data_IF_769132611220
#
_entry.id   IF_769132611220
#
_cell.length_a   1.000
_cell.length_b   1.000
_cell.length_c   1.000
_cell.angle_alpha   90.00
_cell.angle_beta   90.00
_cell.angle_gamma   90.00
#
_symmetry.space_group_name_H-M   'P 1'
#
loop_
_entity.id
_entity.type
_entity.pdbx_description
1 polymer ?
#
# COMPACT_ATOMS: atom_id res chain seq x y z
N UNK A 1 -29.09 -11.54 -4.23
CA UNK A 1 -27.61 -11.71 -2.81
C UNK A 1 -27.99 -9.83 -2.86
N UNK A 2 -26.83 -10.17 -1.46
CA UNK A 2 -26.90 -9.20 -0.40
C UNK A 2 -26.00 -7.81 -1.39
N UNK A 3 -26.68 -6.19 -1.77
CA UNK A 3 -26.06 -5.71 -2.57
C UNK A 3 -24.55 -4.75 -2.05
N UNK A 4 -24.73 -5.07 -0.19
CA UNK A 4 -23.96 -4.27 0.90
C UNK A 4 -23.26 -5.90 1.63
N UNK A 5 -21.56 -5.21 1.85
CA UNK A 5 -21.59 -6.50 3.14
C UNK A 5 -21.97 -6.22 4.49
N UNK A 6 -22.14 -5.47 5.23
CA UNK A 6 -23.10 -4.98 6.06
C UNK A 6 -23.70 -3.43 6.33
N UNK A 7 -24.41 -3.08 7.26
CA UNK A 7 -25.22 -1.92 6.72
C UNK A 7 -24.17 -1.09 7.56
N UNK A 8 -23.02 -0.84 7.84
CA UNK A 8 -21.94 0.44 8.12
C UNK A 8 -21.81 0.66 6.64
N UNK A 9 -21.85 0.25 5.74
CA UNK A 9 -21.83 0.93 4.33
C UNK A 9 -22.71 2.13 3.88
N UNK A 10 -23.81 1.77 4.43
CA UNK A 10 -24.88 2.78 4.30
C UNK A 10 -25.28 3.68 5.51
N UNK A 11 -24.65 3.48 6.25
CA UNK A 11 -25.27 4.31 7.40
C UNK A 11 -25.12 5.71 7.38
N UNK A 12 -25.87 6.71 7.96
CA UNK A 12 -26.19 8.24 7.95
C UNK A 12 -24.61 8.40 8.60
N UNK A 13 -23.86 9.48 7.49
CA UNK A 13 -22.49 9.77 7.60
C UNK A 13 -22.25 10.50 8.82
N UNK A 14 -23.35 11.40 9.13
CA UNK A 14 -23.30 11.74 10.89
C UNK A 14 -23.14 10.62 11.75
N UNK A 15 -23.89 9.51 11.81
CA UNK A 15 -23.93 8.71 12.80
C UNK A 15 -22.54 7.64 12.87
N UNK A 16 -21.63 7.41 11.29
CA UNK A 16 -20.67 7.08 11.10
C UNK A 16 -19.64 7.74 11.89
N UNK A 17 -19.51 9.40 11.54
CA UNK A 17 -18.76 9.95 12.28
C UNK A 17 -19.01 10.00 13.82
N UNK A 18 -19.87 10.32 14.24
CA UNK A 18 -19.86 10.31 15.47
C UNK A 18 -19.08 8.71 16.40
N UNK A 19 -19.91 7.42 15.55
CA UNK A 19 -19.32 6.06 16.06
C UNK A 19 -17.63 5.96 15.85
N UNK A 20 -17.60 6.79 14.90
CA UNK A 20 -15.68 6.58 14.73
C UNK A 20 -15.16 7.89 15.57
N UNK A 21 -15.49 9.05 16.15
CA UNK A 21 -15.00 9.69 17.19
C UNK A 21 -14.79 8.97 18.70
N UNK A 22 -16.25 8.52 18.89
CA UNK A 22 -16.09 7.63 19.88
C UNK A 22 -15.17 6.63 20.22
N UNK A 23 -15.14 5.81 18.85
CA UNK A 23 -14.09 4.49 18.74
C UNK A 23 -12.68 5.22 19.51
N UNK A 24 -12.44 6.15 18.60
CA UNK A 24 -11.01 7.36 18.32
C UNK A 24 -11.00 7.43 20.21
N UNK A 25 -11.18 8.35 20.92
CA UNK A 25 -11.06 8.76 22.47
C UNK A 25 -10.57 6.87 22.90
N UNK A 26 -11.37 5.86 22.72
CA UNK A 26 -11.23 4.77 23.57
C UNK A 26 -9.64 4.05 22.63
N UNK A 27 -9.77 4.28 21.58
CA UNK A 27 -8.57 3.49 20.70
C UNK A 27 -6.98 4.77 21.28
N UNK A 28 -7.35 6.17 21.45
CA UNK A 28 -6.35 6.95 21.75
C UNK A 28 -5.55 6.44 23.30
N UNK A 29 -6.93 6.20 24.24
CA UNK A 29 -6.64 5.15 25.52
C UNK A 29 -5.76 3.95 25.81
N UNK A 30 -6.78 3.03 24.62
CA UNK A 30 -5.85 1.57 24.46
C UNK A 30 -4.36 1.95 24.13
N UNK A 31 -3.95 2.88 23.01
CA UNK A 31 -2.53 3.06 22.25
C UNK A 31 -1.96 3.88 23.68
N UNK A 32 -2.33 4.52 24.39
CA UNK A 32 -1.40 4.82 25.52
C UNK A 32 -1.05 3.82 26.58
N UNK A 33 -2.04 2.81 26.63
CA UNK A 33 -1.86 1.92 27.39
C UNK A 33 -1.34 0.63 27.22
N UNK A 34 -1.17 0.33 26.18
CA UNK A 34 -0.95 -1.43 25.55
C UNK A 34 0.20 -1.28 24.69
N UNK A 35 0.49 -0.41 24.11
CA UNK A 35 1.66 -0.09 22.97
C UNK A 35 2.68 1.55 23.86
N UNK A 36 4.15 0.52 24.33
CA UNK A 36 5.35 1.80 24.90
C UNK A 36 5.43 2.20 23.86
N UNK A 37 5.39 2.52 22.05
CA UNK A 37 5.85 3.36 21.03
C UNK A 37 4.81 4.40 21.01
N UNK A 38 3.28 4.08 21.29
CA UNK A 38 2.42 5.34 21.17
C UNK A 38 2.57 5.72 22.43
N UNK A 39 2.81 5.23 23.93
CA UNK A 39 2.58 5.81 24.77
C UNK A 39 3.59 7.11 24.99
N UNK A 40 4.70 7.12 24.51
CA UNK A 40 5.82 7.59 24.43
C UNK A 40 5.44 9.00 23.41
N UNK A 41 4.76 8.33 21.85
CA UNK A 41 4.42 9.59 20.78
C UNK A 41 3.23 10.44 22.00
N UNK A 42 2.51 9.75 22.46
CA UNK A 42 1.21 10.85 23.08
C UNK A 42 1.62 10.75 24.20
N UNK A 43 2.62 11.19 24.55
CA UNK A 43 2.44 11.37 26.41
C UNK A 43 2.51 12.60 26.58
N UNK A 44 1.41 12.98 27.33
CA UNK A 44 0.69 14.60 27.89
C UNK A 44 -0.60 14.57 27.10
N UNK A 45 -0.87 13.80 26.27
CA UNK A 45 -2.60 13.82 25.90
C UNK A 45 -3.41 13.20 26.36
N UNK A 46 -4.57 13.74 26.84
CA UNK A 46 -5.55 13.60 27.60
C UNK A 46 -6.59 12.74 26.13
N UNK A 47 -6.33 11.07 26.42
CA UNK A 47 -7.28 10.82 25.43
C UNK A 47 -8.83 10.93 25.35
N UNK A 48 -9.19 11.59 26.28
CA UNK A 48 -10.24 11.78 26.53
C UNK A 48 -11.17 12.99 25.56
N UNK A 49 -10.28 13.95 25.47
CA UNK A 49 -10.45 15.24 24.49
C UNK A 49 -10.30 14.93 23.41
N UNK A 50 -9.61 13.70 22.53
CA UNK A 50 -9.60 12.86 21.32
C UNK A 50 -11.14 12.82 21.09
N UNK A 51 -11.94 13.69 20.24
CA UNK A 51 -13.26 13.31 20.39
C UNK A 51 -13.66 14.04 19.15
N UNK A 52 -12.64 14.25 18.49
CA UNK A 52 -13.21 14.93 16.85
C UNK A 52 -11.74 15.08 15.80
N UNK A 53 -12.17 15.20 15.07
CA UNK A 53 -10.73 15.35 13.69
C UNK A 53 -10.16 16.54 13.76
N UNK A 54 -10.66 17.73 14.49
CA UNK A 54 -10.18 19.21 14.44
C UNK A 54 -8.76 18.46 16.01
N UNK A 55 -9.41 17.34 17.22
CA UNK A 55 -8.40 16.92 17.59
C UNK A 55 -7.63 16.44 17.69
N UNK A 56 -7.66 15.37 16.76
CA UNK A 56 -6.80 14.20 16.23
C UNK A 56 -5.29 14.90 15.06
N UNK A 57 -6.11 15.87 14.39
CA UNK A 57 -5.10 16.73 13.85
C UNK A 57 -3.88 17.59 14.47
N UNK A 58 -4.42 17.99 15.83
CA UNK A 58 -3.15 18.29 16.74
C UNK A 58 -1.98 17.15 16.92
N UNK A 59 -2.59 15.68 17.14
CA UNK A 59 -1.89 14.68 17.47
C UNK A 59 -0.30 15.05 16.54
N UNK A 60 0.64 14.21 16.66
CA UNK A 60 1.74 14.04 15.64
C UNK A 60 1.41 12.76 14.94
N UNK A 61 2.33 13.02 13.87
CA UNK A 61 2.10 12.05 12.56
C UNK A 61 3.20 11.06 12.71
N UNK A 62 2.89 10.10 13.27
CA UNK A 62 4.11 9.15 13.02
C UNK A 62 4.42 8.22 11.48
N UNK A 63 5.73 8.91 11.24
CA UNK A 63 6.13 8.17 9.62
C UNK A 63 6.80 6.65 10.02
N UNK A 64 6.58 6.45 8.68
CA UNK A 64 7.30 5.00 8.46
C UNK A 64 8.74 4.83 8.76
N UNK A 65 9.42 5.82 8.42
CA UNK A 65 10.83 6.21 8.81
C UNK A 65 10.83 6.31 10.17
N UNK A 66 10.04 6.69 11.21
CA UNK A 66 10.52 6.99 12.49
C UNK A 66 10.08 5.21 13.07
N UNK A 67 9.36 4.63 12.85
CA UNK A 67 9.05 3.28 13.46
C UNK A 67 9.92 2.63 12.87
N UNK A 68 10.62 2.23 11.55
CA UNK A 68 11.50 1.59 11.35
C UNK A 68 12.76 1.95 11.89
N UNK A 69 13.49 3.54 12.29
CA UNK A 69 14.25 4.08 13.45
C UNK A 69 13.97 3.28 14.92
N UNK A 70 12.67 3.14 15.21
CA UNK A 70 12.35 2.90 16.43
C UNK A 70 12.60 1.43 16.70
N UNK A 71 11.62 0.47 15.98
CA UNK A 71 12.24 -0.87 15.83
C UNK A 71 14.09 -1.12 16.07
N UNK A 72 14.58 -0.35 15.01
CA UNK A 72 16.39 -0.52 14.58
C UNK A 72 16.73 -0.37 16.01
N UNK A 73 16.11 0.59 16.71
CA UNK A 73 16.94 1.08 17.98
C UNK A 73 16.75 0.23 19.19
N UNK A 74 15.46 -0.60 19.02
CA UNK A 74 14.94 -1.48 19.96
C UNK A 74 15.59 -2.79 19.68
N UNK A 75 15.83 -3.15 18.35
CA UNK A 75 16.27 -4.75 17.92
C UNK A 75 18.38 -4.35 18.40
N UNK A 76 18.69 -3.27 18.30
CA UNK A 76 20.18 -2.97 18.47
C UNK A 76 20.02 -3.05 20.41
N UNK A 77 19.43 -2.59 20.87
CA UNK A 77 19.42 -3.08 22.22
C UNK A 77 18.74 -4.70 23.18
N UNK A 78 18.49 -4.95 22.15
CA UNK A 78 18.22 -6.29 22.60
C UNK A 78 16.93 -6.14 23.07
N UNK A 79 15.94 -6.01 22.79
CA UNK A 79 14.67 -5.65 23.18
C UNK A 79 13.63 -5.82 21.92
N UNK A 80 12.55 -5.23 21.96
CA UNK A 80 11.32 -5.88 21.07
C UNK A 80 11.14 -5.40 19.80
N UNK A 81 11.44 -6.10 18.83
CA UNK A 81 11.40 -6.47 17.45
C UNK A 81 10.74 -5.85 17.01
N UNK A 82 9.16 -5.06 17.58
CA UNK A 82 8.50 -4.42 17.21
C UNK A 82 8.43 -2.69 17.21
N UNK A 83 9.59 -2.81 17.97
CA UNK A 83 9.82 -1.00 18.96
C UNK A 83 8.74 -0.81 19.67
N UNK A 84 8.33 -1.49 20.45
CA UNK A 84 6.78 -0.94 21.06
C UNK A 84 5.69 -0.37 20.51
N UNK A 85 5.17 -0.96 18.93
CA UNK A 85 4.14 -0.72 18.51
C UNK A 85 3.08 -1.53 18.54
N UNK A 86 3.44 -2.70 18.68
CA UNK A 86 2.45 -4.29 18.98
C UNK A 86 1.57 -3.98 20.54
N UNK A 87 0.70 -3.98 20.39
CA UNK A 87 -0.06 -4.28 22.00
C UNK A 87 -0.13 -5.70 21.86
N UNK A 88 0.33 -6.23 21.18
CA UNK A 88 0.08 -7.93 21.07
C UNK A 88 1.19 -8.81 21.70
N UNK A 89 1.77 -9.59 22.48
CA UNK A 89 2.78 -10.36 22.41
C UNK A 89 2.76 -11.43 21.87
N UNK A 90 3.92 -12.57 21.35
CA UNK A 90 4.34 -13.35 20.85
C UNK A 90 3.50 -14.82 21.56
N UNK A 91 2.46 -15.76 20.94
CA UNK A 91 1.99 -16.31 21.60
C UNK A 91 0.87 -17.13 20.75
N UNK A 92 -0.19 -17.11 21.74
CA UNK A 92 -1.59 -17.46 21.16
C UNK A 92 -2.14 -15.84 20.80
N UNK A 93 -2.20 -14.68 21.15
CA UNK A 93 -2.66 -13.48 20.59
C UNK A 93 -1.99 -12.98 19.40
N UNK A 94 -0.75 -13.42 18.86
CA UNK A 94 -0.34 -13.16 17.64
C UNK A 94 -0.39 -14.58 16.82
N UNK A 95 -0.79 -14.31 15.65
CA UNK A 95 -1.04 -15.77 14.73
C UNK A 95 0.35 -15.50 13.79
N UNK A 96 1.04 -14.41 13.45
CA UNK A 96 1.81 -14.15 12.21
C UNK A 96 2.45 -12.50 13.07
N UNK A 97 4.25 -12.56 12.45
CA UNK A 97 4.82 -11.63 12.49
C UNK A 97 5.49 -11.74 11.08
N UNK A 98 5.54 -10.43 9.98
CA UNK A 98 5.55 -10.05 8.84
C UNK A 98 6.99 -9.08 8.94
N UNK A 99 7.81 -8.95 7.92
CA UNK A 99 8.80 -8.05 7.43
C UNK A 99 8.27 -7.25 6.19
N UNK A 100 7.87 -6.50 6.40
CA UNK A 100 7.95 -5.11 4.80
C UNK A 100 9.20 -4.72 4.57
N UNK A 101 9.43 -4.39 3.71
CA UNK A 101 10.86 -3.27 3.47
C UNK A 101 11.38 -2.74 4.21
N UNK A 102 12.54 -2.43 4.67
CA UNK A 102 13.09 -2.04 5.89
C UNK A 102 14.57 -2.49 6.86
N UNK A 103 14.15 -3.80 7.05
CA UNK A 103 12.83 -4.35 7.39
C UNK A 103 12.49 -3.69 8.51
N UNK A 104 10.59 -3.72 8.59
CA UNK A 104 9.69 -3.49 9.63
C UNK A 104 9.13 -4.35 9.51
N UNK A 105 9.00 -4.85 11.41
CA UNK A 105 7.96 -5.78 11.19
C UNK A 105 6.67 -5.47 12.08
N UNK A 106 5.68 -6.47 11.58
CA UNK A 106 4.55 -5.68 11.78
C UNK A 106 3.47 -6.92 12.56
N UNK A 107 3.05 -7.09 13.50
CA UNK A 107 2.52 -7.72 14.11
C UNK A 107 0.71 -8.50 13.40
N UNK A 108 0.35 -9.27 12.80
CA UNK A 108 -1.11 -10.22 12.96
C UNK A 108 -1.34 -11.19 14.20
N UNK A 109 -2.62 -10.21 14.44
CA UNK A 109 -3.45 -10.79 15.97
C UNK A 109 -4.36 -12.00 15.33
N UNK A 110 -5.41 -12.67 16.15
CA UNK A 110 -5.90 -13.68 15.55
C UNK A 110 -7.03 -13.39 15.03
N UNK A 111 -7.49 -12.29 15.29
CA UNK A 111 -9.36 -11.77 14.74
C UNK A 111 -9.48 -12.08 13.14
N UNK A 112 -10.66 -13.13 12.65
CA UNK A 112 -10.88 -12.95 11.64
C UNK A 112 -11.24 -11.61 10.76
N UNK A 113 -10.86 -11.87 9.61
CA UNK A 113 -10.57 -10.78 8.54
C UNK A 113 -9.97 -9.47 9.80
N UNK A 114 -8.87 -9.84 10.11
CA UNK A 114 -7.96 -9.00 10.67
C UNK A 114 -7.75 -7.91 10.20
N UNK A 115 -7.61 -7.68 8.48
CA UNK A 115 -7.04 -6.96 7.61
C UNK A 115 -8.54 -6.37 7.19
N UNK A 116 -9.62 -6.22 7.33
CA UNK A 116 -10.60 -6.12 6.62
C UNK A 116 -11.05 -5.78 5.62
N UNK A 117 -10.33 -7.06 5.05
CA UNK A 117 -10.23 -7.15 3.30
C UNK A 117 -11.70 -7.60 3.18
N UNK A 118 -12.30 -8.22 3.65
CA UNK A 118 -13.57 -9.12 3.15
C UNK A 118 -14.66 -7.95 2.41
N UNK A 119 -14.59 -7.13 3.22
CA UNK A 119 -15.43 -5.69 2.54
C UNK A 119 -15.06 -5.41 1.03
N UNK A 120 -14.04 -5.49 0.63
CA UNK A 120 -13.33 -4.99 -0.63
C UNK A 120 -13.61 -6.01 -1.82
N UNK A 121 -13.49 -7.14 -0.99
CA UNK A 121 -13.88 -8.40 -1.98
C UNK A 121 -14.98 -8.85 -1.97
N UNK A 122 -16.14 -8.31 -0.85
CA UNK A 122 -17.45 -8.32 -1.91
C UNK A 122 -17.88 -7.04 -2.34
N UNK A 123 -17.60 -6.16 -2.56
CA UNK A 123 -17.67 -4.93 -3.24
C UNK A 123 -17.16 -5.24 -4.45
N UNK A 124 -16.23 -6.15 -4.90
CA UNK A 124 -15.57 -6.75 -5.92
C UNK A 124 -15.95 -8.07 -6.73
N UNK A 125 -17.38 -8.02 -5.73
CA UNK A 125 -18.08 -9.13 -6.30
C UNK A 125 -17.80 -10.71 -6.04
N UNK A 126 -17.04 -11.18 -5.14
CA UNK A 126 -16.53 -11.93 -4.95
C UNK A 126 -17.49 -12.66 -3.27
N UNK A 127 -18.00 -13.71 -3.74
CA UNK A 127 -19.03 -14.43 -2.54
C UNK A 127 -18.26 -15.78 -2.08
N UNK A 128 -19.05 -15.82 -0.96
CA UNK A 128 -18.94 -17.52 -0.46
C UNK A 128 -19.05 -18.67 -1.31
N UNK A 129 -18.27 -19.22 -1.13
CA UNK A 129 -18.09 -20.76 -1.69
C UNK A 129 -17.44 -20.60 -2.83
N UNK A 130 -17.05 -19.51 -3.70
CA UNK A 130 -15.97 -19.28 -4.71
C UNK A 130 -14.74 -19.50 -4.68
N UNK A 131 -14.22 -20.15 -5.49
CA UNK A 131 -12.49 -20.27 -5.47
C UNK A 131 -11.82 -19.07 -5.49
N UNK A 132 -10.41 -18.53 -4.81
CA UNK A 132 -9.99 -17.38 -5.12
C UNK A 132 -8.50 -18.14 -5.47
N UNK A 133 -7.58 -17.51 -6.76
CA UNK A 133 -6.73 -17.78 -7.12
C UNK A 133 -5.76 -16.22 -6.29
N UNK A 134 -4.73 -16.53 -5.56
CA UNK A 134 -4.14 -15.52 -4.71
C UNK A 134 -2.54 -15.61 -5.44
N UNK A 135 -2.30 -14.49 -5.88
CA UNK A 135 -1.23 -14.54 -6.50
C UNK A 135 -0.13 -13.44 -5.84
N UNK A 136 -0.91 -13.00 -4.80
CA UNK A 136 0.36 -11.97 -3.74
C UNK A 136 1.59 -13.15 -3.33
N UNK A 137 2.39 -12.08 -2.92
CA UNK A 137 3.77 -13.00 -2.12
C UNK A 137 3.12 -13.39 -1.07
N UNK A 138 3.37 -15.06 -0.48
CA UNK A 138 3.22 -15.29 0.24
C UNK A 138 4.48 -15.22 1.85
N UNK A 139 5.60 -14.84 0.77
CA UNK A 139 7.15 -14.55 1.51
C UNK A 139 7.68 -13.22 2.25
N UNK A 140 7.81 -13.48 3.34
CA UNK A 140 8.20 -12.19 4.70
C UNK A 140 7.11 -11.38 4.76
N UNK A 141 6.44 -11.16 3.67
CA UNK A 141 5.41 -9.72 3.97
C UNK A 141 4.03 -9.73 3.89
N UNK A 142 3.45 -9.14 4.50
CA UNK A 142 1.86 -9.32 4.84
C UNK A 142 0.90 -9.02 3.44
N UNK A 143 1.36 -9.05 2.25
CA UNK A 143 0.61 -8.92 0.96
C UNK A 143 -0.47 -10.04 0.88
N UNK A 144 0.14 -11.46 0.78
CA UNK A 144 -1.06 -12.44 0.49
C UNK A 144 -1.83 -12.45 1.73
N UNK A 145 -1.64 -12.56 3.18
CA UNK A 145 -2.41 -12.64 3.83
C UNK A 145 -3.51 -11.65 4.51
N UNK A 146 -3.14 -10.27 3.36
CA UNK A 146 -3.78 -9.49 4.21
C UNK A 146 -5.48 -9.46 3.35
N UNK A 147 -5.19 -10.15 1.89
CA UNK A 147 -6.45 -10.33 1.18
C UNK A 147 -6.85 -11.79 1.64
N UNK A 148 -5.97 -12.87 1.74
CA UNK A 148 -6.34 -13.69 2.06
C UNK A 148 -7.65 -14.05 3.51
N UNK A 149 -7.00 -13.18 4.47
CA UNK A 149 -8.12 -13.66 5.71
C UNK A 149 -9.68 -12.56 5.44
N UNK A 150 -9.68 -12.21 4.43
CA UNK A 150 -11.08 -11.54 3.92
C UNK A 150 -11.70 -12.16 3.26
N UNK A 151 -10.53 -13.28 2.20
CA UNK A 151 -11.58 -13.74 1.36
C UNK A 151 -11.86 -15.27 2.10
N UNK A 152 -11.18 -15.78 3.42
CA UNK A 152 -11.62 -16.48 4.26
C UNK A 152 -12.73 -16.27 4.74
N UNK A 153 -12.53 -14.79 5.51
CA UNK A 153 -13.77 -14.23 5.91
C UNK A 153 -15.42 -14.37 5.70
N UNK A 154 -14.75 -13.69 4.05
CA UNK A 154 -16.10 -13.99 3.37
C UNK A 154 -16.66 -15.43 3.13
N UNK A 155 -16.22 -16.97 3.32
CA UNK A 155 -16.34 -17.59 3.02
C UNK A 155 -15.87 -18.28 1.71
N UNK A 156 -15.06 -17.86 1.17
CA UNK A 156 -14.12 -18.27 -0.20
C UNK A 156 -12.92 -19.50 0.61
N UNK A 157 -12.89 -20.45 -0.77
CA UNK A 157 -11.73 -21.33 -0.65
C UNK A 157 -10.46 -20.20 -1.62
N UNK A 158 -9.35 -20.49 -0.84
CA UNK A 158 -7.90 -20.00 -1.53
C UNK A 158 -7.17 -20.98 -2.34
N UNK A 159 -7.00 -20.46 -3.32
CA UNK A 159 -5.76 -21.17 -3.60
C UNK A 159 -4.38 -20.21 -3.71
N UNK A 160 -3.42 -20.75 -2.65
CA UNK A 160 -2.20 -19.85 -1.90
C UNK A 160 -0.91 -20.16 -3.42
N UNK A 161 -1.31 -19.30 -4.68
CA UNK A 161 -0.30 -19.69 -5.97
C UNK A 161 1.10 -18.61 -5.38
N UNK A 162 0.77 -17.61 -5.14
CA UNK A 162 1.99 -17.17 -5.14
C UNK A 162 3.05 -16.16 -6.33
N UNK A 163 3.92 -15.54 -5.89
CA UNK A 163 4.26 -14.82 -7.36
C UNK A 163 4.76 -15.75 -7.96
N UNK A 164 5.37 -15.52 -9.15
CA UNK A 164 6.00 -16.00 -10.33
C UNK A 164 5.64 -17.81 -10.65
N UNK A 165 5.99 -18.69 -11.28
CA UNK A 165 5.90 -19.95 -11.41
C UNK A 165 4.54 -19.91 -12.61
N UNK A 166 4.75 -19.03 -13.97
CA UNK A 166 3.45 -18.27 -14.43
C UNK A 166 2.96 -19.92 -15.23
N UNK A 167 4.16 -20.90 -15.62
CA UNK A 167 3.22 -21.74 -15.89
C UNK A 167 2.45 -23.16 -15.39
N UNK A 168 2.61 -23.06 -14.21
CA UNK A 168 2.57 -24.06 -13.01
C UNK A 168 1.40 -23.21 -12.49
N UNK A 169 0.90 -22.04 -12.47
CA UNK A 169 -0.10 -20.86 -12.20
C UNK A 169 -1.48 -21.22 -13.24
N UNK A 170 -0.78 -21.18 -14.49
CA UNK A 170 -1.70 -21.15 -15.69
C UNK A 170 -2.37 -22.70 -15.80
N UNK A 171 -1.36 -23.54 -15.10
CA UNK A 171 -2.37 -24.99 -15.61
C UNK A 171 -3.34 -25.03 -14.12
N UNK A 172 -2.85 -24.50 -12.81
CA UNK A 172 -3.48 -24.51 -11.91
C UNK A 172 -4.85 -23.88 -12.09
N UNK A 173 -5.11 -22.78 -12.64
CA UNK A 173 -6.21 -22.23 -12.90
C UNK A 173 -6.95 -22.95 -13.92
N UNK A 174 -6.34 -23.78 -15.40
CA UNK A 174 -7.31 -24.24 -15.87
C UNK A 174 -7.31 -25.37 -15.25
N UNK A 175 -7.27 -26.30 -14.31
CA UNK A 175 -7.32 -27.57 -13.67
C UNK A 175 -8.60 -26.81 -12.21
N UNK A 176 -8.35 -26.17 -12.11
CA UNK A 176 -8.83 -25.96 -10.19
C UNK A 176 -10.18 -24.78 -10.82
N UNK A 177 -10.17 -24.18 -12.08
CA UNK A 177 -11.03 -23.01 -12.19
C UNK A 177 -11.55 -21.69 -11.34
N UNK A 178 -10.70 -21.17 -10.79
CA UNK A 178 -11.06 -20.14 -10.07
C UNK A 178 -11.45 -19.19 -10.13
N UNK A 179 -12.68 -18.61 -9.69
CA UNK A 179 -14.00 -18.12 -9.65
C UNK A 179 -13.26 -16.05 -9.96
N UNK A 180 -12.04 -15.91 -9.31
CA UNK A 180 -11.38 -14.46 -9.40
C UNK A 180 -10.21 -14.75 -8.87
N UNK A 181 -9.39 -13.36 -8.89
CA UNK A 181 -7.94 -13.57 -8.72
C UNK A 181 -7.61 -11.96 -7.59
N UNK A 182 -6.91 -12.61 -6.74
CA UNK A 182 -6.31 -11.74 -6.06
C UNK A 182 -4.56 -11.67 -6.19
N UNK A 183 -4.21 -10.62 -6.48
CA UNK A 183 -2.44 -10.00 -7.20
C UNK A 183 -2.48 -8.45 -7.46
N UNK A 184 -1.01 -8.21 -7.95
CA UNK A 184 -1.08 -7.02 -8.86
C UNK A 184 -1.57 -7.16 -10.52
N UNK A 185 -2.03 -5.92 -10.54
CA UNK A 185 -2.77 -6.13 -12.03
C UNK A 185 -1.83 -6.47 -12.94
N UNK A 186 -1.06 -6.37 -12.98
CA UNK A 186 0.49 -6.44 -13.59
C UNK A 186 0.77 -7.70 -14.20
N UNK A 187 0.76 -8.64 -12.73
CA UNK A 187 0.81 -9.95 -12.83
C UNK A 187 -0.19 -10.59 -13.58
N UNK A 188 -1.39 -10.32 -13.30
CA UNK A 188 -2.41 -10.51 -14.40
C UNK A 188 -2.56 -10.02 -15.38
N UNK A 189 -1.79 -9.44 -15.87
CA UNK A 189 -1.93 -9.16 -17.22
C UNK A 189 -0.99 -10.75 -17.97
N UNK A 190 0.05 -10.16 -17.33
CA UNK A 190 0.99 -11.11 -17.56
C UNK A 190 0.17 -12.89 -17.81
N UNK A 191 -0.51 -13.19 -16.67
CA UNK A 191 -0.98 -14.46 -16.78
C UNK A 191 -1.72 -14.67 -17.99
N UNK A 192 -2.89 -13.55 -18.40
CA UNK A 192 -3.74 -14.14 -19.67
C UNK A 192 -2.94 -13.73 -20.45
N UNK A 193 -1.93 -13.09 -21.06
CA UNK A 193 -0.98 -12.89 -21.95
C UNK A 193 -0.27 -14.05 -22.25
N UNK A 194 0.03 -15.01 -21.44
CA UNK A 194 0.98 -15.99 -21.45
C UNK A 194 -0.58 -17.08 -21.75
N UNK A 195 -1.20 -17.29 -21.16
CA UNK A 195 -2.37 -18.13 -21.33
C UNK A 195 -2.76 -18.28 -22.53
N UNK A 196 -2.95 -16.92 -23.68
CA UNK A 196 -3.28 -16.71 -24.92
C UNK A 196 -2.37 -17.34 -25.66
N UNK A 197 -1.02 -17.03 -25.60
CA UNK A 197 0.30 -17.68 -26.16
C UNK A 197 0.23 -19.29 -26.14
N UNK A 198 -0.38 -19.77 -24.28
CA UNK A 198 -0.36 -21.29 -24.86
C UNK A 198 -1.35 -21.83 -24.97
N UNK A 199 -2.49 -21.64 -25.04
CA UNK A 199 -3.66 -22.00 -25.27
C UNK A 199 -4.57 -22.10 -24.18
N UNK A 200 -4.45 -22.01 -23.08
CA UNK A 200 -4.84 -22.34 -21.96
C UNK A 200 -6.06 -21.72 -21.41
N UNK A 201 -6.75 -22.23 -20.93
CA UNK A 201 -7.99 -22.47 -20.34
C UNK A 201 -8.39 -20.94 -19.14
N UNK A 202 -8.45 -19.47 -19.10
CA UNK A 202 -8.22 -19.02 -18.02
C UNK A 202 -9.66 -18.07 -17.55
N UNK A 203 -10.61 -18.59 -18.66
CA UNK A 203 -11.96 -18.31 -18.47
C UNK A 203 -13.10 -18.39 -17.33
N UNK A 204 -12.52 -18.94 -16.38
CA UNK A 204 -12.88 -19.13 -15.06
C UNK A 204 -12.75 -17.83 -14.35
N UNK A 205 -11.76 -17.15 -14.53
CA UNK A 205 -11.33 -15.79 -13.68
C UNK A 205 -12.16 -14.76 -14.45
N UNK A 206 -13.18 -14.42 -13.90
CA UNK A 206 -14.15 -13.21 -14.29
C UNK A 206 -14.01 -12.14 -13.16
N UNK A 207 -13.37 -12.05 -12.21
CA UNK A 207 -13.30 -11.08 -11.53
C UNK A 207 -11.82 -10.98 -10.72
N UNK A 208 -11.49 -9.57 -10.44
CA UNK A 208 -10.38 -9.55 -9.47
C UNK A 208 -10.03 -8.78 -8.74
N UNK A 209 -9.55 -8.51 -7.55
CA UNK A 209 -9.38 -7.35 -6.93
C UNK A 209 -7.62 -7.23 -6.54
N UNK A 210 -7.40 -5.91 -6.95
CA UNK A 210 -5.76 -6.08 -7.63
C UNK A 210 -5.68 -4.66 -6.26
N UNK A 211 -3.87 -4.96 -6.20
CA UNK A 211 -3.55 -4.11 -5.29
C UNK A 211 -2.18 -4.01 -5.43
N UNK A 212 -0.98 -3.36 -4.91
CA UNK A 212 0.05 -3.23 -4.62
C UNK A 212 0.83 -2.31 -5.70
N UNK A 213 -0.06 -1.65 -6.47
CA UNK A 213 0.61 -1.22 -8.19
C UNK A 213 -0.32 -0.21 -8.64
N UNK A 214 -0.34 1.02 -9.34
CA UNK A 214 -1.54 1.10 -10.40
C UNK A 214 -2.32 0.19 -10.94
N UNK A 215 -3.34 0.20 -11.36
CA UNK A 215 -4.26 -0.16 -12.00
C UNK A 215 -4.69 0.70 -13.21
N UNK A 216 -4.74 1.28 -14.57
CA UNK A 216 -4.67 2.01 -15.16
C UNK A 216 -6.06 1.88 -15.76
N UNK A 217 -6.55 2.84 -16.16
CA UNK A 217 -7.99 2.53 -17.11
C UNK A 217 -7.77 1.65 -18.30
N UNK A 218 -7.16 1.82 -19.09
CA UNK A 218 -6.33 1.19 -20.08
C UNK A 218 -6.17 -0.21 -20.05
N UNK A 219 -5.34 -0.72 -18.68
CA UNK A 219 -5.25 -1.93 -18.13
C UNK A 219 -6.50 -3.12 -17.97
N UNK A 220 -7.40 -1.49 -16.69
CA UNK A 220 -8.98 -2.44 -16.79
C UNK A 220 -9.64 -2.72 -18.04
N UNK A 221 -9.58 -1.82 -19.36
CA UNK A 221 -10.34 -1.89 -19.82
C UNK A 221 -10.16 -3.22 -20.61
N UNK A 222 -8.71 -3.74 -21.26
CA UNK A 222 -8.02 -4.66 -21.80
C UNK A 222 -8.50 -5.82 -20.82
N UNK A 223 -8.34 -6.00 -19.36
CA UNK A 223 -9.02 -6.99 -18.97
C UNK A 223 -10.81 -6.90 -18.73
N UNK A 224 -11.41 -6.50 -18.87
CA UNK A 224 -12.66 -6.13 -19.24
C UNK A 224 -13.03 -6.70 -20.57
N UNK A 225 -12.31 -6.36 -21.72
CA UNK A 225 -12.77 -6.79 -23.00
C UNK A 225 -12.62 -8.97 -22.96
N UNK A 226 -11.80 -9.50 -22.00
CA UNK A 226 -11.56 -10.50 -21.64
C UNK A 226 -12.58 -11.34 -20.81
N UNK A 227 -13.26 -10.63 -20.26
CA UNK A 227 -14.17 -10.65 -19.27
C UNK A 227 -13.88 -10.76 -17.93
N UNK A 228 -12.84 -10.45 -17.42
CA UNK A 228 -12.09 -9.76 -16.48
C UNK A 228 -12.86 -8.72 -15.28
N UNK A 229 -13.53 -8.45 -14.65
CA UNK A 229 -13.79 -7.77 -13.73
C UNK A 229 -12.73 -6.72 -12.54
N UNK A 230 -11.78 -6.24 -12.77
CA UNK A 230 -10.82 -6.18 -12.13
C UNK A 230 -11.32 -4.53 -11.34
N UNK A 231 -11.22 -4.56 -9.51
CA UNK A 231 -11.43 -3.58 -9.01
C UNK A 231 -9.81 -3.56 -8.31
N UNK A 232 -9.71 -2.28 -7.70
CA UNK A 232 -8.67 -1.47 -7.22
C UNK A 232 -9.03 -1.59 -5.64
N UNK A 233 -7.64 -2.44 -4.69
CA UNK A 233 -7.68 -2.00 -3.12
C UNK A 233 -6.55 -1.11 -2.74
N UNK A 234 -6.47 -0.11 -2.10
CA UNK A 234 -5.52 0.71 -1.41
C UNK A 234 -5.46 0.14 0.05
N UNK A 235 -4.44 -0.59 0.01
CA UNK A 235 -4.09 -1.20 1.53
C UNK A 235 -2.58 -1.14 1.49
N UNK A 236 -2.12 -1.18 3.01
CA UNK A 236 -0.66 -0.85 3.28
C UNK A 236 -0.18 -2.21 4.21
N UNK A 237 1.03 -2.74 4.10
CA UNK A 237 1.47 -3.46 5.58
C UNK A 237 1.20 -3.56 6.80
N UNK A 238 1.21 -1.44 7.65
CA UNK A 238 1.05 -1.15 8.39
C UNK A 238 -0.62 -1.23 8.66
N UNK A 239 -1.31 -1.01 7.99
CA UNK A 239 -2.69 -0.16 8.14
C UNK A 239 -3.64 -1.00 7.40
N UNK A 240 -3.50 -2.36 6.88
CA UNK A 240 -4.59 -3.21 6.32
C UNK A 240 -4.93 -2.49 4.96
N UNK A 241 -6.42 -2.99 5.06
CA UNK A 241 -7.22 -1.99 4.08
C UNK A 241 -7.33 -0.85 4.28
N UNK A 242 -7.32 0.42 3.65
CA UNK A 242 -7.17 1.69 4.14
C UNK A 242 -8.77 2.40 3.09
N UNK A 243 -8.67 1.75 1.36
CA UNK A 243 -9.82 2.19 0.56
C UNK A 243 -10.01 0.99 -0.46
N UNK A 244 -11.28 1.01 -1.41
CA UNK A 244 -11.10 -0.04 -2.13
C UNK A 244 -12.11 0.73 -3.07
N UNK A 245 -12.52 0.32 -4.32
CA UNK A 245 -13.45 0.62 -5.17
C UNK A 245 -14.10 -0.41 -5.48
N UNK A 246 -15.27 0.35 -6.04
CA UNK A 246 -17.05 -0.09 -6.44
C UNK A 246 -17.18 -0.05 -7.65
N UNK A 247 -18.21 -0.81 -7.71
CA UNK A 247 -18.88 -1.13 -9.47
C UNK A 247 -18.90 0.49 -9.65
N UNK A 248 -19.02 1.42 -9.10
CA UNK A 248 -19.00 2.48 -9.44
C UNK A 248 -17.74 3.56 -10.31
N UNK A 249 -16.40 2.76 -10.06
CA UNK A 249 -15.31 3.16 -10.92
C UNK A 249 -15.10 4.58 -10.80
N UNK A 250 -15.63 5.07 -9.31
CA UNK A 250 -15.05 6.42 -9.04
C UNK A 250 -14.89 6.83 -7.53
N UNK A 251 -13.66 6.75 -7.72
CA UNK A 251 -12.76 6.59 -6.96
C UNK A 251 -12.42 5.19 -5.82
N UNK A 252 -12.31 5.56 -4.79
CA UNK A 252 -12.23 4.56 -3.28
C UNK A 252 -12.93 4.79 -2.52
N UNK A 253 -13.92 4.03 -1.93
CA UNK A 253 -14.42 3.78 -0.35
C UNK A 253 -13.67 3.87 0.74
N UNK A 254 -13.67 4.55 1.52
CA UNK A 254 -12.91 4.41 2.97
C UNK A 254 -13.36 3.10 3.74
N UNK A 255 -12.68 2.23 4.20
CA UNK A 255 -13.09 1.48 4.55
C UNK A 255 -12.69 1.92 6.17
N UNK A 256 -14.48 1.02 6.74
CA UNK A 256 -15.00 1.70 8.42
C UNK A 256 -14.29 1.65 9.39
N UNK A 257 -13.44 0.94 9.66
CA UNK A 257 -11.79 0.73 10.62
C UNK A 257 -11.17 1.27 10.31
N UNK A 258 -10.86 2.28 10.03
CA UNK A 258 -9.78 3.53 9.84
C UNK A 258 -10.52 4.66 9.60
N UNK A 259 -9.58 5.53 10.23
CA UNK A 259 -10.01 7.07 10.56
C UNK A 259 -9.02 7.97 9.45
N UNK A 260 -8.89 8.66 8.53
CA UNK A 260 -8.37 8.79 7.36
C UNK A 260 -8.28 10.47 7.21
N UNK A 261 -7.36 11.10 7.13
CA UNK A 261 -6.92 12.21 6.70
C UNK A 261 -6.10 12.64 5.70
N UNK A 262 -6.43 13.98 4.79
CA UNK A 262 -5.80 13.98 4.25
C UNK A 262 -4.50 15.39 4.32
N UNK A 263 -3.39 15.32 4.29
CA UNK A 263 -2.48 16.61 4.97
C UNK A 263 -1.56 16.88 4.20
N UNK A 264 -1.11 18.32 4.54
CA UNK A 264 -0.26 18.82 4.07
C UNK A 264 1.09 18.03 3.68
N UNK A 265 1.87 17.14 2.92
CA UNK A 265 3.15 16.74 3.48
C UNK A 265 4.12 17.56 4.27
N UNK A 266 4.85 16.64 5.31
CA UNK A 266 5.73 17.86 6.25
C UNK A 266 5.32 18.14 7.40
N UNK A 267 4.19 18.98 6.89
CA UNK A 267 3.41 19.34 8.49
C UNK A 267 2.46 19.03 9.47
N UNK A 268 1.54 18.20 8.50
CA UNK A 268 0.62 17.13 9.10
C UNK A 268 -0.69 17.79 9.24
N UNK A 269 -0.94 19.14 8.56
CA UNK A 269 -1.95 20.23 8.90
C UNK A 269 -2.84 19.24 7.79
N UNK A 270 -4.07 19.20 8.19
CA UNK A 270 -5.50 18.93 6.79
C UNK A 270 -5.72 19.92 6.19
N UNK A 271 -5.43 19.45 4.43
CA UNK A 271 -5.87 20.08 3.40
C UNK A 271 -7.27 20.42 3.02
N UNK A 272 -7.78 21.12 2.51
CA UNK A 272 -8.87 21.72 1.56
C UNK A 272 -9.42 20.02 1.06
N UNK A 273 -10.93 20.30 1.41
CA UNK A 273 -11.27 19.12 0.23
C UNK A 273 -11.22 19.18 -1.09
N UNK A 274 -10.50 18.42 -1.92
CA UNK A 274 -10.10 17.33 -3.01
C UNK A 274 -8.90 18.66 -3.34
N UNK A 275 -7.93 19.02 -2.54
CA UNK A 275 -6.75 19.42 -2.35
C UNK A 275 -6.17 17.68 -2.02
N UNK A 276 -4.90 17.86 -3.03
CA UNK A 276 -3.87 17.00 -2.76
C UNK A 276 -2.91 16.86 -1.46
N UNK A 277 -3.02 16.10 -0.92
CA UNK A 277 -2.06 15.75 0.19
C UNK A 277 -1.84 14.36 0.82
N UNK A 278 -0.79 14.18 1.89
CA UNK A 278 -0.58 12.91 1.75
C UNK A 278 -1.58 12.40 3.32
N UNK A 279 -1.63 10.79 2.56
CA UNK A 279 -2.41 9.78 3.42
C UNK A 279 -1.98 9.51 5.01
N UNK A 280 -3.07 9.57 5.57
CA UNK A 280 -2.24 10.18 6.97
C UNK A 280 -3.86 8.89 7.57
N UNK A 281 -3.32 7.92 8.42
CA UNK A 281 -4.35 6.92 8.79
C UNK A 281 -4.42 6.57 10.13
N UNK A 282 -5.24 6.59 10.88
CA UNK A 282 -5.71 6.16 12.34
C UNK A 282 -6.29 4.94 12.07
N UNK A 283 -5.72 3.76 12.92
CA UNK A 283 -6.59 2.61 12.40
C UNK A 283 -6.71 1.62 13.54
N UNK A 284 -8.11 1.49 13.84
CA UNK A 284 -8.85 1.02 14.96
C UNK A 284 -8.58 -0.51 15.05
N UNK A 285 -7.29 -0.92 15.05
CA UNK A 285 -6.93 -2.01 15.43
C UNK A 285 -6.16 -2.18 17.01
N UNK A 286 -6.52 -2.68 17.81
CA UNK A 286 -6.15 -3.02 19.39
C UNK A 286 -4.50 -3.47 19.19
N UNK A 287 -4.47 -4.47 18.40
CA UNK A 287 -3.59 -5.15 18.66
C UNK A 287 -2.18 -4.27 17.82
N UNK A 288 -2.25 -3.53 17.56
CA UNK A 288 -1.32 -2.61 16.31
C UNK A 288 -2.37 -1.18 16.32
N UNK A 289 -2.14 -0.36 17.11
CA UNK A 289 -2.72 0.66 17.67
C UNK A 289 -1.92 2.16 17.38
N UNK A 290 -1.87 2.00 15.50
CA UNK A 290 -1.40 3.44 14.98
C UNK A 290 -2.32 4.03 14.93
N UNK A 291 -2.08 5.45 15.60
CA UNK A 291 -2.38 7.01 15.40
C UNK A 291 -1.46 7.41 14.50
N UNK A 292 -2.40 8.60 13.93
CA UNK A 292 -2.18 9.28 12.98
C UNK A 292 -0.42 8.72 11.83
N UNK A 293 -0.75 7.50 11.64
CA UNK A 293 0.03 7.28 10.57
C UNK A 293 -0.24 7.39 9.34
N UNK A 294 1.56 8.10 8.94
CA UNK A 294 1.89 8.72 7.49
C UNK A 294 2.23 7.35 6.34
N UNK A 295 1.26 7.41 5.81
CA UNK A 295 1.65 6.28 4.49
C UNK A 295 2.58 6.59 3.56
N UNK A 296 3.05 8.14 3.40
CA UNK A 296 3.84 8.28 2.37
C UNK A 296 3.36 8.37 0.94
N UNK A 297 1.90 8.11 0.73
CA UNK A 297 1.13 8.11 -0.45
C UNK A 297 0.07 9.48 -0.38
N UNK A 298 0.38 10.01 -1.52
CA UNK A 298 -0.27 11.24 -1.94
C UNK A 298 -2.39 10.70 -2.38
N UNK A 299 -3.10 11.42 -2.31
CA UNK A 299 -4.70 11.09 -2.33
C UNK A 299 -5.05 12.38 -2.56
N UNK A 300 -6.31 12.68 -2.38
CA UNK A 300 -7.42 13.64 -2.53
C UNK A 300 -9.09 13.17 -1.98
N UNK A 301 -9.49 13.93 -1.31
CA UNK A 301 -11.16 13.96 -0.45
C UNK A 301 -11.30 13.92 -2.49
N UNK A 302 -12.53 13.24 -3.08
CA UNK A 302 -13.27 12.92 -4.10
C UNK A 302 -14.97 13.57 -3.40
N UNK A 303 -15.36 14.81 -3.38
CA UNK A 303 -16.36 15.06 -3.15
C UNK A 303 -17.84 14.32 -3.56
N UNK A 304 -18.64 14.33 -3.19
CA UNK A 304 -19.76 14.11 -3.69
C UNK A 304 -20.49 12.88 -3.48
N UNK A 305 -21.47 12.25 -3.13
CA UNK A 305 -22.05 10.67 -2.95
C UNK A 305 -21.31 9.04 -3.45
N UNK A 306 -21.35 8.39 -3.55
CA UNK A 306 -21.24 7.10 -3.89
C UNK A 306 -22.17 6.55 -4.86
N UNK A 307 -22.13 6.64 -6.12
CA UNK A 307 -23.35 6.30 -7.08
C UNK A 307 -23.29 4.82 -6.61
N UNK A 308 -22.91 3.76 -6.24
CA UNK A 308 -23.27 2.52 -5.37
C UNK A 308 -24.19 3.15 -4.22
N UNK A 309 -24.39 3.43 -3.71
CA UNK A 309 -25.16 4.09 -2.06
C UNK A 309 -24.39 4.34 -0.80
N UNK A 310 -23.11 3.90 -0.95
CA UNK A 310 -21.93 3.69 -0.37
C UNK A 310 -22.02 4.86 0.69
N UNK A 311 -22.28 5.46 1.79
CA UNK A 311 -22.27 6.57 2.19
C UNK A 311 -20.83 7.38 2.78
N UNK A 312 -19.48 6.21 2.90
CA UNK A 312 -18.55 6.56 3.75
C UNK A 312 -18.12 8.00 2.40
N UNK A 313 -16.88 8.16 2.91
CA UNK A 313 -15.89 9.38 2.39
C UNK A 313 -15.08 8.34 1.18
N UNK A 314 -14.99 9.08 -0.02
CA UNK A 314 -14.52 8.40 -0.97
C UNK A 314 -12.94 9.53 -1.28
N UNK A 315 -11.87 8.64 -1.36
CA UNK A 315 -10.78 9.15 -2.08
C UNK A 315 -10.52 8.77 -3.60
N UNK A 316 -9.17 9.81 -4.23
CA UNK A 316 -9.16 9.84 -5.59
C UNK A 316 -8.27 8.53 -5.95
N UNK A 317 -7.91 7.68 -4.74
CA UNK A 317 -6.78 6.78 -4.61
C UNK A 317 -5.45 7.18 -5.10
N UNK A 318 -4.41 5.94 -5.44
CA UNK A 318 -3.20 6.50 -5.14
C UNK A 318 -2.95 7.41 -6.35
N UNK A 319 -2.45 8.95 -5.78
CA UNK A 319 -1.72 9.95 -6.66
C UNK A 319 -0.42 10.34 -6.76
N UNK A 320 0.41 10.02 -6.32
CA UNK A 320 1.77 9.09 -6.03
C UNK A 320 2.26 9.07 -5.04
N UNK A 321 4.08 9.41 -4.71
CA UNK A 321 4.31 9.08 -3.22
C UNK A 321 5.12 10.61 -2.46
N UNK A 322 4.75 11.00 -1.47
CA UNK A 322 4.89 12.30 -0.27
C UNK A 322 6.45 11.94 -0.38
N UNK A 323 7.17 10.80 0.04
CA UNK A 323 8.63 10.94 0.12
C UNK A 323 9.25 10.27 -1.09
N UNK A 324 8.91 10.50 -2.38
CA UNK A 324 9.38 10.00 -3.80
C UNK A 324 10.19 8.99 -3.34
N UNK A 325 9.59 7.66 -2.62
CA UNK A 325 9.78 6.50 -2.92
C UNK A 325 9.09 5.63 -4.16
N UNK A 326 9.81 5.44 -5.65
CA UNK A 326 9.62 4.66 -6.45
C UNK A 326 9.39 3.10 -6.36
N UNK A 327 8.58 2.41 -6.90
CA UNK A 327 8.73 1.17 -6.89
C UNK A 327 8.92 0.55 -8.52
N UNK A 328 9.99 -0.13 -8.55
CA UNK A 328 10.24 -0.38 -9.79
C UNK A 328 10.62 -1.92 -9.62
N UNK A 329 10.11 -2.84 -11.03
CA UNK A 329 10.43 -4.17 -11.18
C UNK A 329 9.95 -4.78 -9.68
N UNK A 330 8.54 -4.55 -8.93
CA UNK A 330 8.43 -4.58 -7.59
C UNK A 330 9.26 -4.56 -6.57
N UNK A 331 10.65 -3.85 -6.63
CA UNK A 331 11.22 -3.57 -5.43
C UNK A 331 11.19 -1.79 -5.22
N UNK A 332 11.17 -1.19 -4.07
CA UNK A 332 11.10 0.23 -3.88
C UNK A 332 12.37 0.87 -3.42
N UNK A 333 12.51 1.75 -4.63
CA UNK A 333 13.86 2.10 -4.59
C UNK A 333 13.41 3.72 -3.98
N UNK A 334 14.16 4.56 -2.84
CA UNK A 334 14.34 5.17 -1.62
C UNK A 334 15.14 6.73 -1.73
N UNK A 335 15.08 7.90 -1.91
CA UNK A 335 16.24 8.96 -1.74
C UNK A 335 17.47 8.70 -1.21
N UNK A 336 16.85 7.51 0.04
CA UNK A 336 18.49 7.25 0.98
C UNK A 336 19.28 6.03 -0.40
N UNK A 337 18.84 5.25 -0.84
CA UNK A 337 19.65 4.82 -1.72
C UNK A 337 20.11 5.29 -2.96
N UNK A 338 19.71 6.76 -3.05
CA UNK A 338 20.12 7.37 -4.46
C UNK A 338 21.57 8.32 -3.47
N UNK A 339 21.08 8.51 -2.35
CA UNK A 339 22.12 9.32 -1.43
C UNK A 339 22.95 8.65 -1.37
N UNK A 340 23.42 7.15 -0.70
CA UNK A 340 24.40 5.77 -0.55
C UNK A 340 25.00 5.85 -2.02
N UNK A 341 24.81 5.55 -3.18
CA UNK A 341 25.27 5.69 -4.55
C UNK A 341 26.11 6.85 -4.64
N UNK A 342 25.70 8.02 -4.84
CA UNK A 342 26.42 9.24 -4.62
C UNK A 342 27.41 10.01 -3.55
N UNK A 343 27.41 9.26 -2.46
CA UNK A 343 28.49 9.23 -1.49
C UNK A 343 29.86 8.22 -2.29
N UNK A 344 29.54 6.97 -3.08
CA UNK A 344 30.80 6.60 -3.99
C UNK A 344 31.43 7.45 -4.92
N UNK A 345 30.55 8.66 -5.69
CA UNK A 345 30.95 9.51 -6.54
C UNK A 345 31.35 10.51 -6.10
N UNK A 346 32.50 11.15 -5.61
CA UNK A 346 32.51 12.53 -5.04
C UNK A 346 32.92 13.44 -6.63
N UNK A 347 33.20 12.93 -7.57
CA UNK A 347 32.98 13.97 -8.58
C UNK A 347 31.60 13.76 -9.67
N UNK A 348 30.41 13.15 -8.73
CA UNK A 348 29.16 13.41 -9.43
C UNK A 348 28.66 14.71 -8.33
N UNK A 349 27.79 16.08 -8.94
CA UNK A 349 27.29 16.77 -8.51
C UNK A 349 25.86 16.45 -7.67
N UNK A 350 25.38 15.92 -8.83
CA UNK A 350 24.14 15.40 -8.20
C UNK A 350 23.32 14.53 -9.34
N UNK A 351 22.43 13.48 -8.87
CA UNK A 351 21.99 12.85 -9.82
C UNK A 351 20.26 12.40 -9.12
N UNK A 352 19.73 11.87 -10.50
CA UNK A 352 17.95 12.06 -10.70
C UNK A 352 17.80 10.69 -10.90
N UNK A 353 16.76 10.08 -9.83
CA UNK A 353 16.79 8.90 -10.90
C UNK A 353 15.23 9.10 -11.47
N UNK A 354 15.19 8.44 -12.81
CA UNK A 354 13.43 8.70 -13.46
C UNK A 354 13.03 7.36 -13.43
N UNK A 355 11.93 6.74 -12.96
CA UNK A 355 11.39 6.03 -13.53
C UNK A 355 10.32 6.17 -14.48
N UNK A 356 10.34 5.43 -15.81
CA UNK A 356 9.62 5.58 -16.76
C UNK A 356 8.88 4.36 -16.95
N UNK A 357 8.10 4.35 -18.64
CA UNK A 357 7.91 2.83 -19.15
C UNK A 357 6.75 2.64 -18.96
N UNK A 358 6.16 2.03 -19.26
CA UNK A 358 4.08 1.23 -19.22
C UNK A 358 4.79 0.04 -18.39
N UNK A 359 3.45 -0.24 -17.58
CA UNK A 359 3.41 -1.56 -16.54
C UNK A 359 4.24 -2.30 -17.23
N UNK A 360 4.50 -2.92 -15.99
CA UNK A 360 5.33 -4.16 -15.90
C UNK A 360 6.75 -3.96 -17.05
N UNK A 361 6.36 -2.85 -17.69
CA UNK A 361 8.21 -2.72 -17.86
C UNK A 361 8.98 -1.37 -17.69
N UNK A 362 8.71 -1.16 -16.41
CA UNK A 362 9.11 -0.02 -15.69
C UNK A 362 10.53 0.30 -16.52
N UNK A 363 11.48 1.32 -16.49
CA UNK A 363 12.72 1.44 -17.12
C UNK A 363 13.30 2.32 -15.61
N UNK A 364 14.61 2.14 -15.59
CA UNK A 364 14.90 2.96 -14.62
C UNK A 364 16.10 3.91 -14.76
N UNK A 365 16.32 5.48 -15.36
CA UNK A 365 17.09 5.80 -15.67
C UNK A 365 17.98 6.81 -14.76
N UNK A 366 19.03 6.89 -14.92
CA UNK A 366 19.90 7.63 -13.58
C UNK A 366 20.40 8.94 -14.08
N UNK A 367 19.91 9.94 -14.31
CA UNK A 367 20.46 11.34 -14.95
C UNK A 367 21.46 11.95 -13.52
N UNK A 368 22.66 11.95 -14.38
CA UNK A 368 23.99 12.29 -13.49
C UNK A 368 24.76 13.44 -13.71
N UNK A 369 24.58 14.22 -13.13
CA UNK A 369 25.68 15.42 -13.16
C UNK A 369 26.95 15.26 -13.16
N UNK A 370 28.02 15.20 -14.11
CA UNK A 370 29.08 15.02 -14.21
C UNK A 370 29.98 15.27 -15.46
N UNK A 371 31.21 15.84 -15.25
CA UNK A 371 32.27 15.90 -16.40
C UNK A 371 32.01 14.34 -17.14
N UNK A 372 32.19 14.10 -18.24
CA UNK A 372 32.34 12.96 -19.53
C UNK A 372 33.65 12.50 -18.91
N UNK A 373 33.50 11.36 -18.13
CA UNK A 373 34.85 10.65 -17.70
C UNK A 373 34.88 9.15 -18.21
N UNK A 374 35.90 8.66 -18.71
CA UNK A 374 35.93 6.91 -19.39
C UNK A 374 35.32 6.61 -17.68
N UNK A 375 34.66 5.29 -18.23
CA UNK A 375 34.28 4.07 -17.57
C UNK A 375 33.35 5.15 -15.87
N UNK A 376 32.97 5.74 -16.38
CA UNK A 376 31.85 6.45 -15.19
C UNK A 376 30.41 6.02 -14.90
N UNK A 377 29.99 5.83 -16.12
CA UNK A 377 28.98 5.64 -16.39
C UNK A 377 28.43 3.76 -16.03
N UNK A 378 29.27 3.00 -16.18
CA UNK A 378 29.76 2.02 -15.81
C UNK A 378 29.95 1.45 -14.45
N UNK A 379 30.87 1.88 -13.77
CA UNK A 379 30.73 2.10 -12.80
C UNK A 379 29.76 3.16 -11.37
N UNK A 380 28.88 3.57 -11.98
CA UNK A 380 28.01 4.61 -11.33
C UNK A 380 26.95 3.38 -11.48
N UNK A 381 26.82 2.45 -12.70
CA UNK A 381 25.41 1.75 -13.33
C UNK A 381 25.48 0.18 -11.89
N UNK A 382 26.90 0.27 -11.59
CA UNK A 382 27.67 -1.42 -11.05
C UNK A 382 27.06 -0.71 -9.38
N UNK A 383 27.31 0.48 -9.11
CA UNK A 383 26.76 1.17 -8.19
C UNK A 383 25.28 0.80 -7.47
N UNK A 384 24.74 0.78 -8.57
CA UNK A 384 23.43 1.66 -8.80
C UNK A 384 22.61 -0.22 -8.21
N UNK A 385 22.93 -1.10 -9.05
CA UNK A 385 23.03 -2.69 -8.80
C UNK A 385 23.19 -2.82 -7.59
N UNK A 386 24.19 -2.32 -7.23
CA UNK A 386 24.53 -3.13 -5.92
C UNK A 386 24.00 -2.49 -4.48
N UNK A 387 23.71 -1.23 -4.12
CA UNK A 387 22.65 -0.61 -3.55
C UNK A 387 21.00 -1.07 -4.00
N UNK A 388 20.94 -1.00 -5.00
CA UNK A 388 19.03 -1.11 -5.00
C UNK A 388 18.56 -2.52 -5.11
N UNK A 389 19.87 -3.28 -5.85
CA UNK A 389 19.27 -4.74 -6.62
C UNK A 389 19.05 -4.77 -7.98
N UNK A 390 18.63 -3.68 -8.62
CA UNK A 390 17.96 -3.11 -9.87
C UNK A 390 19.19 -3.06 -11.21
N UNK A 391 19.24 -3.13 -12.05
CA UNK A 391 19.68 -2.57 -13.20
C UNK A 391 19.03 -1.27 -13.35
N UNK A 392 19.97 -0.23 -13.81
CA UNK A 392 19.21 0.72 -14.25
C UNK A 392 20.56 1.48 -15.50
N UNK A 393 19.98 2.61 -16.37
CA UNK A 393 20.68 2.79 -17.73
C UNK A 393 21.23 4.94 -16.66
N UNK A 394 22.14 4.73 -17.37
CA UNK A 394 23.28 5.77 -16.55
C UNK A 394 23.01 6.73 -18.08
N UNK A 395 22.51 7.82 -17.83
CA UNK A 395 22.72 9.32 -18.65
C UNK A 395 23.67 10.39 -17.70
N UNK A 396 25.21 10.42 -18.30
CA UNK A 396 26.05 11.27 -17.88
C UNK A 396 24.90 13.10 -18.77
N UNK A 397 24.98 13.77 -17.56
CA UNK A 397 24.13 14.70 -17.99
C UNK A 397 25.51 16.33 -17.43
N UNK A 398 24.84 17.43 -18.56
CA UNK A 398 25.76 18.32 -18.52
C UNK A 398 25.64 19.09 -16.48
N UNK A 399 26.92 19.20 -15.75
CA UNK A 399 26.80 20.09 -14.39
C UNK A 399 26.13 21.24 -14.46
N UNK A 400 24.53 21.25 -13.75
CA UNK A 400 23.54 22.43 -13.57
C UNK A 400 22.41 22.02 -14.64
N UNK A 401 22.38 21.07 -15.02
CA UNK A 401 21.04 20.36 -16.20
C UNK A 401 19.88 20.17 -15.34
N UNK A 402 20.18 19.60 -14.09
CA UNK A 402 18.88 18.83 -13.16
C UNK A 402 18.17 20.15 -12.49
N UNK A 403 16.87 19.67 -12.71
CA UNK A 403 16.30 20.74 -12.24
C UNK A 403 16.73 21.29 -10.57
N UNK A 404 16.47 22.08 -10.21
CA UNK A 404 16.88 22.52 -8.85
C UNK A 404 15.40 22.50 -8.00
N UNK A 405 14.72 21.40 -8.12
CA UNK A 405 13.19 21.34 -7.41
C UNK A 405 13.21 20.69 -6.26
N UNK A 406 14.51 19.82 -5.50
CA UNK A 406 14.47 19.16 -4.48
C UNK A 406 14.06 17.76 -4.49
N UNK A 407 13.95 17.22 -5.94
CA UNK A 407 13.58 15.97 -6.33
C UNK A 407 14.75 15.26 -6.73
N UNK A 408 15.20 14.38 -6.23
CA UNK A 408 16.10 13.11 -6.45
C UNK A 408 15.67 11.93 -6.87
N UNK A 409 13.94 11.66 -6.83
CA UNK A 409 13.55 10.39 -7.60
C UNK A 409 12.07 10.96 -8.58
N UNK A 410 12.17 10.77 -9.45
CA UNK A 410 10.72 11.16 -10.33
C UNK A 410 10.17 10.13 -10.94
N UNK A 411 9.16 9.96 -10.61
CA UNK A 411 8.08 8.41 -11.49
C UNK A 411 7.05 9.43 -12.54
N UNK A 412 7.63 9.26 -13.77
CA UNK A 412 7.68 10.00 -14.69
C UNK A 412 6.57 8.94 -15.63
N UNK A 413 5.70 7.92 -15.23
CA UNK A 413 5.21 6.73 -15.82
C UNK A 413 3.87 7.45 -16.01
N UNK A 414 3.40 6.99 -17.21
CA UNK A 414 2.22 7.45 -17.57
C UNK A 414 0.79 6.72 -16.90
N UNK A 415 0.16 7.03 -16.13
CA UNK A 415 -1.23 6.05 -15.53
C UNK A 415 -2.43 6.35 -16.55
N UNK A 416 -2.24 6.97 -17.53
CA UNK A 416 -3.52 6.93 -18.16
C UNK A 416 -3.76 5.69 -19.09
#
# INVERSE_FOLDING_TARGET
MKEFFDALETCAPAEREAALMAALARHVAHAQAASPAMAGILAGVDAGTIASRAALARLPVTRKSELLARQQAARAAGGDVFGGFAAIVRGKAMRRAYASPGPIYEPEGTAANYWRTARALHAAGFRAGELVHNAFSYHMTPGAFIVEAGALALGCTVFPAGTGQTEQQLQAIAELRPDGYLGTPSFLRILVEKAQEAGADVRSLRKALVSGEACPPSLRDWLGERGIQAYQTYATADCGLIAYETAAREGLVLDEGVIVEIVRPGTGDPVAEGEVGEVVVTVLNPDYPLVRFGTGDLSAVLPGACPTGRTNTRIRGWLGRADQTAKVRGMFVHPGQVAEVLKRFPEVARARLVVSGAMANDRMTWRVEAAPAPGLAERFAEAVRDVTKLRGEVELVAPGSLPNDGKVIEDARSYQ
#
